data_IF_570235266930
#
_entry.id   IF_570235266930
#
_cell.length_a   1.000
_cell.length_b   1.000
_cell.length_c   1.000
_cell.angle_alpha   90.00
_cell.angle_beta   90.00
_cell.angle_gamma   90.00
#
_symmetry.space_group_name_H-M   'P 1'
#
loop_
_entity.id
_entity.type
_entity.pdbx_description
1 polymer ?
#
# COMPACT_ATOMS: atom_id res chain seq x y z
N UNK A 1 3.78 -3.34 6.95
CA UNK A 1 3.06 -2.82 6.82
C UNK A 1 3.26 -1.54 5.89
N UNK A 2 2.00 -1.35 5.09
CA UNK A 2 2.07 -0.26 3.79
C UNK A 2 0.93 0.29 4.35
N UNK A 3 0.89 1.69 4.42
CA UNK A 3 -0.08 2.78 4.80
C UNK A 3 -0.10 3.76 4.14
N UNK A 4 -1.49 4.13 4.03
CA UNK A 4 -1.47 5.37 2.81
C UNK A 4 -2.26 6.44 3.91
N UNK A 5 -1.96 7.20 4.37
CA UNK A 5 -2.76 8.82 5.17
C UNK A 5 -3.83 9.49 4.04
N UNK A 6 -4.87 9.99 4.40
CA UNK A 6 -5.44 10.71 3.70
C UNK A 6 -5.91 9.71 2.70
N UNK A 7 -6.43 8.35 3.27
CA UNK A 7 -7.23 7.58 2.48
C UNK A 7 -8.71 8.28 2.27
N UNK A 8 -9.18 8.04 1.03
CA UNK A 8 -11.08 8.56 1.20
C UNK A 8 -11.45 7.24 0.52
N UNK A 9 -11.89 6.52 0.96
CA UNK A 9 -12.45 4.90 0.50
C UNK A 9 -13.26 4.78 -1.08
N UNK A 10 -14.09 5.74 -0.96
CA UNK A 10 -14.97 6.53 -1.94
C UNK A 10 -14.08 7.02 -3.24
N UNK A 11 -13.10 8.07 -3.25
CA UNK A 11 -12.37 8.54 -3.97
C UNK A 11 -11.08 7.34 -4.45
N UNK A 12 -10.54 6.87 -4.09
CA UNK A 12 -9.62 6.05 -3.51
C UNK A 12 -9.40 4.55 -3.99
N UNK A 13 -8.43 4.11 -4.81
CA UNK A 13 -8.44 2.59 -4.78
C UNK A 13 -7.11 2.12 -5.12
N UNK A 14 -7.54 0.94 -4.33
CA UNK A 14 -5.20 0.32 -4.38
C UNK A 14 -5.90 -1.14 -5.09
N UNK A 15 -5.14 -1.62 -6.35
CA UNK A 15 -5.10 -2.55 -6.35
C UNK A 15 -3.51 -3.23 -6.60
N UNK A 16 -3.21 -4.66 -6.62
CA UNK A 16 -1.84 -5.13 -6.50
C UNK A 16 -2.54 -6.53 -7.82
N UNK A 17 -1.48 -7.13 -7.87
CA UNK A 17 -1.01 -8.16 -9.04
C UNK A 17 -0.71 -9.51 -7.63
N UNK A 18 -2.02 -10.23 -7.76
CA UNK A 18 -2.15 -11.43 -6.60
C UNK A 18 -1.62 -12.82 -7.29
N UNK A 19 -1.30 -12.72 -9.00
CA UNK A 19 -0.48 -14.21 -9.44
C UNK A 19 1.27 -13.94 -8.99
N UNK A 20 1.58 -12.76 -8.78
CA UNK A 20 3.00 -12.79 -8.54
C UNK A 20 3.04 -12.58 -6.47
N UNK A 21 1.71 -12.59 -6.20
CA UNK A 21 1.76 -12.48 -4.34
C UNK A 21 2.67 -13.64 -3.85
N UNK A 22 3.75 -13.11 -3.04
CA UNK A 22 4.66 -14.09 -2.21
C UNK A 22 4.08 -15.54 -1.85
N UNK A 23 4.51 -16.46 -2.21
CA UNK A 23 3.87 -17.60 -1.46
C UNK A 23 4.75 -18.10 0.27
N UNK A 24 3.77 -18.27 1.23
CA UNK A 24 3.47 -18.39 2.16
C UNK A 24 3.49 -16.87 2.76
N UNK A 25 3.21 -15.92 2.31
CA UNK A 25 2.43 -14.55 3.23
C UNK A 25 1.11 -15.11 2.77
N UNK A 26 0.26 -14.14 3.98
CA UNK A 26 -0.71 -13.30 3.89
C UNK A 26 -1.07 -12.18 3.80
N UNK A 27 -2.43 -11.35 3.91
CA UNK A 27 -2.82 -9.93 4.17
C UNK A 27 -3.35 -9.82 4.30
N UNK A 28 -3.87 -8.96 5.30
CA UNK A 28 -4.84 -8.10 5.71
C UNK A 28 -4.97 -6.81 5.35
N UNK A 29 -5.92 -6.11 5.10
CA UNK A 29 -6.13 -4.80 5.16
C UNK A 29 -7.19 -3.68 5.71
N UNK A 30 -7.33 -3.11 5.94
CA UNK A 30 -8.53 -2.08 6.57
C UNK A 30 -8.24 -0.86 6.56
N UNK A 31 -9.36 -0.17 6.36
CA UNK A 31 -9.52 1.38 6.95
C UNK A 31 -9.67 2.19 8.12
N UNK A 32 -8.77 2.80 8.78
CA UNK A 32 -9.03 3.77 9.53
C UNK A 32 -8.95 5.50 9.47
N UNK A 33 -9.78 5.76 10.24
CA UNK A 33 -9.51 7.53 10.38
C UNK A 33 -9.10 7.66 9.03
N UNK A 34 -9.11 7.57 8.19
CA UNK A 34 -8.88 8.42 6.80
C UNK A 34 -7.40 7.93 6.05
N UNK A 35 -7.39 6.12 6.65
CA UNK A 35 -5.78 5.97 6.19
C UNK A 35 -5.87 4.15 6.17
N UNK A 36 -5.56 4.16 5.10
CA UNK A 36 -5.29 2.36 4.70
C UNK A 36 -4.51 2.03 4.99
N UNK A 37 -4.59 0.99 5.25
CA UNK A 37 -3.71 -0.19 6.32
C UNK A 37 -3.60 -1.80 5.93
N UNK A 38 -2.18 -1.72 5.16
CA UNK A 38 -2.22 -3.42 4.63
C UNK A 38 -0.96 -3.57 5.56
N UNK A 39 -1.41 -5.38 6.12
CA UNK A 39 -0.32 -5.82 6.73
C UNK A 39 -0.09 -7.01 5.88
N UNK A 40 1.57 -7.60 5.59
CA UNK A 40 1.55 -8.96 5.13
C UNK A 40 1.92 -9.60 5.86
N UNK A 41 1.57 -10.50 6.54
CA UNK A 41 2.27 -11.62 7.44
C UNK A 41 2.87 -12.73 6.55
N UNK A 42 3.75 -13.31 7.59
CA UNK A 42 4.39 -14.49 6.60
C UNK A 42 6.05 -14.41 6.35
N UNK A 43 6.63 -15.58 5.42
CA UNK A 43 8.31 -15.32 5.63
C UNK A 43 8.27 -15.53 4.15
N UNK A 44 8.88 -14.38 3.88
CA UNK A 44 9.31 -14.42 2.10
C UNK A 44 10.87 -13.77 1.86
N UNK A 45 11.60 -14.28 0.50
CA UNK A 45 12.49 -13.35 0.30
C UNK A 45 12.59 -12.22 -0.06
N UNK A 46 13.24 -11.33 -0.15
CA UNK A 46 13.36 -9.91 -0.89
C UNK A 46 13.31 -10.25 -2.30
N UNK A 47 13.19 -10.77 -3.24
CA UNK A 47 13.43 -11.42 -4.52
C UNK A 47 12.11 -11.73 -4.79
N UNK A 48 11.11 -11.98 -3.87
CA UNK A 48 9.86 -11.64 -4.36
C UNK A 48 9.05 -11.04 -3.74
N UNK A 49 8.98 -10.24 -2.25
CA UNK A 49 9.04 -9.25 -1.68
C UNK A 49 8.68 -8.19 -2.75
N UNK A 50 9.43 -7.40 -3.05
CA UNK A 50 10.32 -6.61 -4.21
C UNK A 50 8.77 -6.35 -5.05
N UNK A 51 9.19 -6.82 -6.39
CA UNK A 51 8.26 -7.34 -7.30
C UNK A 51 6.41 -7.31 -6.55
N UNK A 52 6.26 -8.04 -6.00
CA UNK A 52 4.99 -7.67 -5.51
C UNK A 52 4.50 -6.47 -5.28
N UNK A 53 5.50 -5.62 -4.37
CA UNK A 53 5.06 -4.39 -3.61
C UNK A 53 5.23 -3.07 -5.21
N UNK A 54 6.01 -3.32 -5.98
CA UNK A 54 6.06 -2.90 -7.36
C UNK A 54 4.90 -3.24 -8.02
N UNK A 55 3.90 -3.86 -8.38
CA UNK A 55 2.47 -4.42 -8.56
C UNK A 55 1.67 -3.55 -8.17
N UNK A 56 1.68 -3.15 -7.02
CA UNK A 56 0.70 -2.00 -6.43
C UNK A 56 0.54 -0.67 -7.48
N UNK A 57 -0.87 -0.51 -7.78
CA UNK A 57 -1.51 0.56 -8.24
C UNK A 57 -2.27 1.12 -7.43
N UNK A 58 -1.96 2.80 -7.37
CA UNK A 58 -2.72 3.68 -6.40
C UNK A 58 -3.89 4.46 -8.29
N UNK A 59 -5.25 4.76 -7.60
CA UNK A 59 -5.58 5.63 -8.23
C UNK A 59 -6.26 6.28 -7.52
N UNK A 60 -6.80 7.28 -7.74
CA UNK A 60 -7.80 8.73 -7.59
C UNK A 60 -8.55 8.88 -7.95
N UNK A 61 -10.60 8.80 -8.28
CA UNK A 61 -11.15 8.45 -9.30
C UNK A 61 -11.57 9.87 -9.60
N UNK A 62 -11.70 10.88 -8.13
CA UNK A 62 -12.69 12.08 -8.72
C UNK A 62 -11.07 13.40 -9.57
N UNK A 63 -10.05 12.77 -9.67
CA UNK A 63 -9.26 13.75 -10.22
C UNK A 63 -8.79 15.20 -9.76
N UNK A 64 -9.41 15.06 -8.35
CA UNK A 64 -9.18 15.85 -7.50
C UNK A 64 -8.46 16.02 -6.67
N UNK A 65 -7.40 17.53 -6.70
CA UNK A 65 -5.95 17.29 -6.19
C UNK A 65 -6.34 17.17 -4.94
N UNK A 66 -5.40 16.02 -3.99
CA UNK A 66 -5.20 15.71 -2.94
C UNK A 66 -3.81 15.12 -2.68
N UNK A 67 -3.36 15.59 -1.23
CA UNK A 67 -2.17 14.89 -0.84
C UNK A 67 -2.40 13.79 -0.13
N UNK A 68 -1.40 12.64 -0.69
CA UNK A 68 -1.44 11.31 -0.12
C UNK A 68 -0.23 11.08 0.43
N UNK A 69 -0.14 10.30 1.51
CA UNK A 69 1.24 10.04 2.70
C UNK A 69 1.21 8.76 2.22
N UNK A 70 2.51 7.97 1.51
CA UNK A 70 2.94 6.60 1.75
C UNK A 70 3.80 6.17 2.31
N UNK A 71 4.05 5.11 3.49
CA UNK A 71 4.63 4.60 4.13
C UNK A 71 4.76 3.13 4.03
N UNK A 72 6.08 2.69 3.26
CA UNK A 72 6.20 1.38 3.83
C UNK A 72 7.07 1.17 5.14
N UNK A 73 6.53 0.41 5.77
CA UNK A 73 7.11 -0.49 7.21
C UNK A 73 7.74 -2.02 7.25
N UNK A 74 8.82 -2.30 7.56
CA UNK A 74 9.28 -3.42 6.99
C UNK A 74 9.66 -3.68 9.02
N UNK A 75 9.19 -4.81 9.30
CA UNK A 75 9.59 -5.19 11.16
C UNK A 75 9.70 -4.01 11.41
N UNK A 76 8.49 -3.35 11.89
CA UNK A 76 8.46 -2.13 12.58
C UNK A 76 9.19 -0.90 12.37
N UNK A 77 10.65 -1.63 11.41
CA UNK A 77 10.96 0.18 11.32
C UNK A 77 10.77 0.77 9.91
N UNK A 78 10.41 2.22 9.44
CA UNK A 78 9.97 2.80 8.64
C UNK A 78 11.15 2.74 7.84
N UNK A 79 10.77 1.94 6.28
CA UNK A 79 11.94 1.89 5.18
C UNK A 79 12.13 3.08 4.06
N UNK A 80 10.50 3.27 4.15
CA UNK A 80 10.15 4.48 2.78
C UNK A 80 9.20 4.90 3.12
N UNK A 81 8.99 6.89 3.14
CA UNK A 81 8.09 7.35 3.07
C UNK A 81 7.61 8.26 1.48
N UNK A 82 6.97 8.77 1.05
CA UNK A 82 6.91 9.18 -0.24
C UNK A 82 5.41 10.22 0.12
N UNK A 83 5.56 11.38 -0.21
CA UNK A 83 4.57 12.38 -0.29
C UNK A 83 3.99 12.65 -1.44
N UNK A 84 2.58 12.46 -2.15
CA UNK A 84 2.25 12.95 -3.82
C UNK A 84 1.39 13.52 -3.50
N UNK A 85 1.64 14.77 -4.02
CA UNK A 85 0.04 15.37 -4.95
C UNK A 85 -0.10 14.70 -6.20
N UNK A 86 -1.63 14.18 -5.93
CA UNK A 86 -2.38 13.94 -6.50
C UNK A 86 -3.13 15.07 -7.70
N UNK A 87 -3.23 15.19 -8.63
CA UNK A 87 -3.56 16.23 -9.80
C UNK A 87 -4.80 14.94 -10.66
#
# INVERSE_FOLDING_TARGET
>A
KIEILNYDSNEDSLSFNLDIFPSGMSYKYGILKGSMHIILQGKTSSTMLFPFLKSMIYKNKSENSSEKIFTLMINQKKHYKLIANLS
#
